data_IF_437808526307
#
_entry.id   IF_437808526307
#
_cell.length_a   1.000
_cell.length_b   1.000
_cell.length_c   1.000
_cell.angle_alpha   90.00
_cell.angle_beta   90.00
_cell.angle_gamma   90.00
#
_symmetry.space_group_name_H-M   'P 1'
#
loop_
_entity.id
_entity.type
_entity.pdbx_description
1 polymer ?
#
# COMPACT_ATOMS: atom_id res chain seq x y z
N UNK A 1 -8.95 86.78 -35.04
CA UNK A 1 -9.72 85.15 -34.83
C UNK A 1 -7.84 84.68 -34.61
N UNK A 2 -7.06 85.42 -34.48
CA UNK A 2 -5.58 84.73 -34.08
C UNK A 2 -5.29 84.45 -32.49
N UNK A 3 -5.63 85.01 -31.89
CA UNK A 3 -4.91 84.67 -30.45
C UNK A 3 -5.46 83.22 -29.54
N UNK A 4 -6.69 82.73 -30.00
CA UNK A 4 -7.25 81.32 -29.49
C UNK A 4 -6.24 80.31 -29.73
N UNK A 5 -5.48 80.15 -31.35
CA UNK A 5 -5.07 79.12 -31.31
C UNK A 5 -3.50 78.84 -30.76
N UNK A 6 -2.51 80.29 -30.36
CA UNK A 6 -1.93 80.23 -30.03
C UNK A 6 -1.76 79.44 -28.38
N UNK A 7 -2.75 79.97 -27.91
CA UNK A 7 -2.78 79.45 -26.42
C UNK A 7 -3.37 77.98 -26.04
N UNK A 8 -3.97 77.55 -27.04
CA UNK A 8 -4.19 76.28 -27.34
C UNK A 8 -2.81 75.12 -27.96
N UNK A 9 -2.49 75.60 -28.50
CA UNK A 9 -1.11 74.31 -28.41
C UNK A 9 0.18 75.11 -27.26
N UNK A 10 -0.22 76.23 -26.58
CA UNK A 10 0.77 76.28 -25.03
C UNK A 10 0.76 75.87 -24.42
N UNK A 11 -1.16 75.55 -24.19
CA UNK A 11 -1.59 74.29 -22.94
C UNK A 11 -1.52 72.98 -23.32
N UNK A 12 -1.88 72.71 -24.63
CA UNK A 12 -1.25 71.42 -24.72
C UNK A 12 0.04 71.22 -24.62
N UNK A 13 1.82 71.91 -25.21
CA UNK A 13 2.59 72.08 -25.01
C UNK A 13 3.04 71.92 -23.71
N UNK A 14 2.32 72.06 -22.14
CA UNK A 14 2.43 72.45 -21.23
C UNK A 14 1.75 71.35 -20.35
N UNK A 15 0.67 70.14 -21.25
CA UNK A 15 0.62 69.04 -20.35
C UNK A 15 1.17 67.56 -21.32
N UNK A 16 1.67 67.98 -22.32
CA UNK A 16 2.50 67.11 -22.71
C UNK A 16 4.09 67.20 -21.80
N UNK A 17 4.70 68.27 -21.61
CA UNK A 17 5.91 68.66 -21.22
C UNK A 17 5.36 67.86 -19.11
N UNK A 18 4.41 68.37 -18.86
CA UNK A 18 3.64 67.54 -17.34
C UNK A 18 3.88 66.01 -17.54
N UNK A 19 3.01 65.10 -18.37
CA UNK A 19 3.15 64.12 -18.78
C UNK A 19 4.24 63.46 -18.96
N UNK A 20 5.49 63.95 -19.62
CA UNK A 20 6.75 63.42 -20.30
C UNK A 20 7.41 63.43 -18.76
N UNK A 21 6.87 64.53 -17.43
CA UNK A 21 7.69 64.01 -16.63
C UNK A 21 7.07 63.58 -15.50
N UNK A 22 5.81 63.11 -15.64
CA UNK A 22 5.46 61.79 -14.65
C UNK A 22 5.99 60.66 -15.02
N UNK A 23 6.61 60.40 -16.56
CA UNK A 23 7.07 59.25 -16.91
C UNK A 23 8.19 58.95 -16.71
N UNK A 24 9.17 60.00 -16.13
CA UNK A 24 10.37 59.89 -15.43
C UNK A 24 10.12 59.79 -13.82
N UNK A 25 9.16 59.98 -13.22
CA UNK A 25 9.39 58.97 -12.19
C UNK A 25 8.72 57.62 -11.85
N UNK A 26 9.69 56.70 -12.75
CA UNK A 26 9.79 55.97 -12.77
C UNK A 26 10.24 55.19 -10.84
N UNK A 27 8.97 54.63 -10.55
CA UNK A 27 8.91 54.26 -8.99
C UNK A 27 10.26 53.37 -9.01
N UNK A 28 11.28 53.72 -8.68
CA UNK A 28 12.21 52.52 -7.81
C UNK A 28 11.37 52.21 -6.78
N UNK A 29 10.53 50.96 -6.98
CA UNK A 29 10.24 49.74 -6.00
C UNK A 29 11.25 49.61 -4.59
N UNK A 30 12.12 50.37 -4.19
CA UNK A 30 12.95 49.98 -2.91
C UNK A 30 11.84 48.99 -2.58
N UNK A 31 11.97 47.55 -2.74
CA UNK A 31 11.31 46.14 -2.38
C UNK A 31 12.36 45.81 -1.06
N UNK A 32 12.04 46.82 0.24
CA UNK A 32 12.55 46.98 1.44
C UNK A 32 13.09 45.00 1.42
N UNK A 33 14.09 44.42 1.11
CA UNK A 33 14.22 43.18 1.14
C UNK A 33 14.22 42.48 2.23
N UNK A 34 13.14 42.46 2.90
CA UNK A 34 12.65 41.60 3.74
C UNK A 34 14.09 40.52 4.49
N UNK A 35 14.47 40.22 3.44
CA UNK A 35 15.80 39.25 3.52
C UNK A 35 17.25 39.70 3.07
N UNK A 36 18.03 39.61 3.82
CA UNK A 36 19.88 39.79 3.32
C UNK A 36 20.21 38.95 2.17
N UNK A 37 19.24 37.80 1.31
CA UNK A 37 19.61 37.43 -0.07
C UNK A 37 18.38 37.08 -0.84
N UNK A 38 18.93 37.19 -2.04
CA UNK A 38 17.44 36.82 -2.82
C UNK A 38 16.76 35.19 -2.76
N UNK A 39 15.45 34.88 -2.95
CA UNK A 39 14.96 33.84 -2.44
C UNK A 39 15.95 32.68 -3.43
N UNK A 40 16.60 32.84 -4.66
CA UNK A 40 17.78 32.01 -5.37
C UNK A 40 18.51 31.43 -4.23
N UNK A 41 19.29 32.44 -3.39
CA UNK A 41 20.53 32.33 -3.01
C UNK A 41 19.80 31.36 -1.76
N UNK A 42 18.53 31.80 -0.93
CA UNK A 42 18.68 31.15 0.55
C UNK A 42 18.03 29.54 0.11
N UNK A 43 17.70 29.18 -1.40
CA UNK A 43 17.43 27.98 -1.29
C UNK A 43 18.64 27.43 -2.03
N UNK A 44 19.55 28.09 -3.11
CA UNK A 44 20.59 27.18 -2.58
C UNK A 44 22.08 27.14 -1.24
N UNK A 45 21.84 28.45 -0.41
CA UNK A 45 22.08 27.85 0.84
C UNK A 45 21.46 26.36 1.52
N UNK A 46 20.25 26.33 1.71
CA UNK A 46 19.33 25.61 1.90
C UNK A 46 19.55 24.25 1.36
N UNK A 47 19.81 24.32 0.02
CA UNK A 47 20.86 22.79 -0.54
C UNK A 47 21.84 22.35 0.13
N UNK A 48 22.69 23.19 -0.09
CA UNK A 48 23.97 22.83 0.58
C UNK A 48 23.98 22.56 2.27
N UNK A 49 22.85 23.42 3.08
CA UNK A 49 23.17 22.72 4.66
C UNK A 49 22.44 21.41 4.34
N UNK A 50 21.04 20.98 3.24
CA UNK A 50 20.95 19.58 3.57
C UNK A 50 21.64 18.52 3.13
N UNK A 51 22.41 18.72 1.99
CA UNK A 51 23.56 17.73 1.78
C UNK A 51 24.06 17.55 2.54
N UNK A 52 24.64 18.53 3.56
CA UNK A 52 25.83 18.63 4.39
C UNK A 52 25.07 17.84 5.91
N UNK A 53 23.94 17.86 6.03
CA UNK A 53 22.86 17.29 7.01
C UNK A 53 22.49 15.37 6.28
N UNK A 54 22.36 15.47 5.61
CA UNK A 54 21.99 14.61 5.16
C UNK A 54 22.83 13.07 5.23
N UNK A 55 24.67 13.80 5.04
CA UNK A 55 25.32 12.90 4.95
C UNK A 55 26.09 12.76 6.50
N UNK A 56 25.37 13.88 7.64
CA UNK A 56 25.98 13.69 8.56
C UNK A 56 26.11 12.67 9.65
N UNK A 57 24.97 11.82 9.73
CA UNK A 57 24.67 10.82 10.35
C UNK A 57 25.64 9.62 10.27
N UNK A 58 26.23 9.12 11.25
CA UNK A 58 27.46 8.26 11.63
C UNK A 58 26.46 6.75 11.16
N UNK A 59 25.35 6.43 11.20
CA UNK A 59 24.99 5.48 11.08
C UNK A 59 23.93 5.33 9.86
N UNK A 60 23.63 7.01 9.14
CA UNK A 60 22.64 7.19 8.67
C UNK A 60 21.12 7.43 9.12
N UNK A 61 20.07 7.20 8.46
CA UNK A 61 18.78 7.62 8.80
C UNK A 61 17.91 6.32 8.78
N UNK A 62 17.34 6.28 9.88
CA UNK A 62 15.93 5.21 9.85
C UNK A 62 15.09 6.39 9.07
N UNK A 63 13.90 5.61 8.11
CA UNK A 63 13.01 6.58 7.26
C UNK A 63 11.96 4.96 7.09
N UNK A 64 11.03 6.18 8.05
CA UNK A 64 9.54 5.77 8.04
C UNK A 64 9.21 6.40 6.68
N UNK A 65 8.54 5.71 5.72
CA UNK A 65 7.72 5.69 4.82
C UNK A 65 6.47 4.96 4.86
N UNK A 66 5.66 6.28 4.60
CA UNK A 66 4.00 6.01 4.44
C UNK A 66 3.65 6.41 3.00
N UNK A 67 3.17 5.31 2.11
CA UNK A 67 3.04 5.36 0.74
C UNK A 67 1.84 5.99 0.30
N UNK A 68 1.26 6.07 -0.68
CA UNK A 68 -0.21 6.11 -0.80
C UNK A 68 -0.69 7.38 -0.68
N UNK A 69 -0.29 8.35 -0.20
CA UNK A 69 -0.36 10.19 0.28
C UNK A 69 -1.11 10.17 1.65
N UNK A 70 -2.07 11.29 1.53
CA UNK A 70 -2.95 11.37 2.56
C UNK A 70 -4.07 10.36 2.98
N UNK A 71 -4.14 9.41 1.78
CA UNK A 71 -4.87 8.42 2.24
C UNK A 71 -4.82 7.33 2.87
N UNK A 72 -3.73 7.02 2.99
CA UNK A 72 -2.96 6.40 4.01
C UNK A 72 -2.84 4.87 3.58
N UNK A 73 -3.45 4.77 2.34
CA UNK A 73 -3.90 3.39 1.60
C UNK A 73 -2.84 2.26 2.35
N UNK A 74 -1.71 2.06 2.48
CA UNK A 74 -1.16 1.02 2.24
C UNK A 74 -0.51 0.91 3.83
N UNK A 75 -0.64 1.87 4.84
CA UNK A 75 0.38 1.67 6.12
C UNK A 75 1.54 2.14 5.46
N UNK A 76 3.21 2.07 6.62
CA UNK A 76 4.00 2.71 6.79
C UNK A 76 5.39 1.31 6.46
N UNK A 77 6.22 1.78 6.31
CA UNK A 77 7.14 0.75 5.89
C UNK A 77 8.60 1.52 6.53
N UNK A 78 9.00 0.04 7.22
CA UNK A 78 10.56 0.89 8.09
C UNK A 78 12.11 0.45 6.68
N UNK A 79 12.76 1.77 6.34
CA UNK A 79 13.32 1.62 5.64
C UNK A 79 15.10 2.50 6.21
N UNK A 80 16.36 1.89 6.10
CA UNK A 80 17.24 2.78 6.27
C UNK A 80 18.22 3.57 5.46
N UNK A 81 18.12 4.39 5.28
CA UNK A 81 19.33 5.09 4.17
C UNK A 81 20.77 6.16 4.46
N UNK A 82 21.87 5.86 3.86
CA UNK A 82 22.88 6.47 4.07
C UNK A 82 23.18 7.78 3.09
N UNK A 83 23.57 8.85 2.77
CA UNK A 83 23.95 9.57 1.54
C UNK A 83 25.50 10.14 1.84
N UNK A 84 26.08 10.15 0.88
CA UNK A 84 27.29 10.46 0.50
C UNK A 84 27.15 11.82 0.15
N UNK A 85 28.32 12.49 0.49
CA UNK A 85 28.51 13.97 -0.49
C UNK A 85 28.58 13.97 -1.63
N UNK A 86 28.83 12.62 -2.64
CA UNK A 86 28.89 12.97 -3.97
C UNK A 86 27.78 12.36 -4.59
N UNK A 87 26.41 12.27 -3.87
CA UNK A 87 25.41 12.28 -4.54
C UNK A 87 25.06 10.55 -4.81
N UNK A 88 25.31 9.68 -4.03
CA UNK A 88 24.97 8.43 -3.80
C UNK A 88 24.23 8.05 -2.20
N UNK A 89 23.04 7.46 -2.48
CA UNK A 89 22.18 6.97 -1.51
C UNK A 89 21.96 5.67 -1.26
N UNK A 90 22.38 5.02 0.23
CA UNK A 90 22.48 3.88 -0.38
C UNK A 90 21.33 3.21 1.34
N UNK A 91 20.73 2.17 0.59
CA UNK A 91 18.76 2.03 0.96
C UNK A 91 19.53 0.49 1.72
N UNK A 92 18.91 0.51 2.94
CA UNK A 92 18.53 -1.05 2.97
C UNK A 92 16.86 -1.18 3.51
N UNK A 93 16.25 -2.51 3.83
CA UNK A 93 14.53 -2.04 4.02
C UNK A 93 14.79 -3.48 5.08
N UNK A 94 13.57 -3.33 5.77
CA UNK A 94 12.84 -4.01 6.51
C UNK A 94 11.92 -5.26 5.66
N UNK A 95 11.58 -5.06 4.64
CA UNK A 95 10.92 -5.76 3.47
C UNK A 95 12.23 -7.26 3.35
N UNK A 96 13.31 -6.95 3.00
CA UNK A 96 14.25 -7.30 2.66
C UNK A 96 14.07 -9.06 3.42
N UNK A 97 14.57 -10.08 2.71
CA UNK A 97 14.58 -11.36 3.28
C UNK A 97 16.28 -11.04 4.14
N UNK A 98 17.05 -10.87 3.98
CA UNK A 98 18.48 -10.21 4.61
C UNK A 98 18.08 -8.49 4.40
N UNK A 99 18.31 -8.29 5.87
CA UNK A 99 18.14 -6.63 5.97
C UNK A 99 19.02 -6.34 6.04
N UNK A 100 20.18 -6.90 5.85
CA UNK A 100 21.38 -6.40 5.73
C UNK A 100 22.12 -6.13 4.14
N UNK A 101 20.99 -6.43 3.36
CA UNK A 101 21.54 -6.57 2.07
C UNK A 101 21.31 -5.04 1.61
N UNK A 102 22.35 -4.57 1.01
CA UNK A 102 21.69 -2.81 0.67
C UNK A 102 22.11 -2.29 -0.59
N UNK A 103 21.41 -1.43 -1.28
CA UNK A 103 21.58 -0.61 -2.66
C UNK A 103 21.69 0.57 -2.98
N UNK A 104 22.70 0.72 -3.53
CA UNK A 104 23.56 2.24 -3.93
C UNK A 104 22.67 2.36 -5.34
N UNK A 105 22.01 3.88 -5.13
CA UNK A 105 21.38 4.95 -6.71
C UNK A 105 22.32 5.95 -5.70
N UNK A 106 21.97 6.90 -7.84
CA UNK A 106 21.78 8.04 -7.29
C UNK A 106 20.83 9.29 -6.86
N UNK A 107 21.41 10.58 -5.86
CA UNK A 107 20.38 11.10 -5.51
C UNK A 107 20.95 12.78 -5.70
N UNK A 108 19.29 13.44 -5.98
CA UNK A 108 20.07 14.97 -5.77
C UNK A 108 19.32 16.07 -5.23
N UNK A 109 19.79 16.77 -4.83
CA UNK A 109 18.92 17.86 -4.12
C UNK A 109 18.75 18.88 -5.32
N UNK A 110 17.24 19.67 -6.13
CA UNK A 110 17.03 20.22 -6.39
C UNK A 110 16.43 21.63 -6.13
N UNK A 111 16.26 22.53 -6.77
CA UNK A 111 15.57 24.00 -6.99
C UNK A 111 14.20 24.11 -7.59
N UNK A 112 13.25 23.55 -6.72
CA UNK A 112 11.92 24.06 -7.42
C UNK A 112 10.87 24.45 -6.63
N UNK A 113 9.57 24.05 -6.27
CA UNK A 113 8.98 24.74 -4.93
C UNK A 113 9.51 24.99 -3.73
N UNK A 114 11.22 24.84 -3.55
CA UNK A 114 12.12 24.91 -2.11
C UNK A 114 12.90 23.77 -2.78
N UNK A 115 13.62 23.17 -1.72
CA UNK A 115 14.91 22.33 -1.44
C UNK A 115 14.10 21.06 -1.85
N UNK A 116 14.00 20.26 -2.99
CA UNK A 116 13.56 18.63 -3.35
C UNK A 116 15.23 18.04 -3.37
N UNK A 117 14.51 16.80 -2.34
CA UNK A 117 14.99 15.70 -2.72
C UNK A 117 14.88 14.61 -3.75
N UNK A 118 15.40 14.08 -4.74
CA UNK A 118 15.33 13.50 -5.92
C UNK A 118 16.13 12.13 -5.59
N UNK A 119 15.38 10.87 -5.81
CA UNK A 119 15.91 9.17 -6.23
C UNK A 119 15.72 9.34 -7.74
N UNK A 120 17.71 9.80 -8.11
CA UNK A 120 17.59 9.90 -9.87
C UNK A 120 17.75 8.62 -11.01
N UNK A 121 18.11 7.32 -9.77
CA UNK A 121 18.22 6.11 -10.61
C UNK A 121 17.61 5.32 -9.65
N UNK A 122 16.76 3.74 -10.64
CA UNK A 122 16.09 2.84 -10.07
C UNK A 122 17.21 2.29 -8.54
N UNK A 123 16.24 2.39 -8.25
CA UNK A 123 16.97 1.30 -6.38
C UNK A 123 15.23 0.21 -6.41
N UNK A 124 15.79 -1.17 -6.57
CA UNK A 124 14.63 -2.15 -5.97
C UNK A 124 14.14 -1.82 -4.60
N UNK A 125 14.95 -1.52 -3.63
CA UNK A 125 14.59 -1.45 -2.09
C UNK A 125 13.22 -0.33 -2.26
N UNK A 126 13.89 1.22 -2.58
CA UNK A 126 12.88 2.56 -2.80
C UNK A 126 11.95 2.51 -3.48
N UNK A 127 12.41 2.03 -5.19
CA UNK A 127 11.22 2.01 -5.85
C UNK A 127 10.39 0.74 -6.05
N UNK A 128 10.61 -0.10 -4.94
CA UNK A 128 9.45 -0.97 -4.65
C UNK A 128 7.89 -0.63 -4.50
N UNK A 129 8.04 0.95 -3.62
CA UNK A 129 6.57 1.40 -3.58
C UNK A 129 5.78 2.20 -4.90
N UNK A 130 6.73 2.16 -5.84
CA UNK A 130 5.71 2.79 -7.32
C UNK A 130 6.33 1.89 -8.23
N UNK A 131 6.56 0.52 -8.46
CA UNK A 131 6.82 -0.66 -9.28
C UNK A 131 6.16 -1.35 -9.39
N UNK A 132 4.69 -1.49 -9.82
CA UNK A 132 3.54 -2.18 -10.49
C UNK A 132 3.91 -3.72 -10.72
N UNK A 133 5.15 -4.02 -10.84
CA UNK A 133 5.40 -5.37 -11.51
C UNK A 133 6.01 -5.93 -10.28
N UNK A 134 6.47 -5.11 -9.00
CA UNK A 134 6.44 -5.75 -7.97
C UNK A 134 5.58 -5.86 -6.61
N UNK A 135 4.66 -4.66 -6.26
CA UNK A 135 3.64 -4.11 -5.50
C UNK A 135 2.79 -3.37 -6.06
N UNK A 136 1.87 -4.06 -6.57
CA UNK A 136 0.33 -3.53 -6.71
C UNK A 136 -0.44 -3.67 -6.31
N UNK A 137 -0.60 -2.73 -5.22
CA UNK A 137 -1.47 -2.18 -3.61
C UNK A 137 -2.93 -3.14 -4.27
N UNK A 138 -3.17 -2.01 -5.18
CA UNK A 138 -5.42 -2.09 -6.20
C UNK A 138 -5.23 -3.00 -7.11
N UNK A 139 -4.15 -3.22 -7.77
CA UNK A 139 -4.37 -3.93 -8.63
C UNK A 139 -4.60 -3.46 -9.81
N UNK A 140 -4.53 -1.89 -9.57
CA UNK A 140 -4.44 -1.20 -11.17
C UNK A 140 -3.00 -0.75 -11.75
N UNK A 141 -2.33 -1.30 -11.29
CA UNK A 141 -0.82 -1.07 -12.03
C UNK A 141 -0.11 0.58 -11.91
N UNK A 142 -0.23 0.85 -10.45
CA UNK A 142 0.28 1.67 -9.97
C UNK A 142 1.24 1.61 -8.65
N UNK A 143 1.69 -0.02 -8.55
CA UNK A 143 1.85 -0.08 -7.23
C UNK A 143 1.38 0.49 -5.71
N UNK A 144 2.33 0.65 -4.97
CA UNK A 144 1.54 1.38 -4.00
C UNK A 144 1.70 2.70 -3.70
N UNK A 145 1.72 3.69 -4.63
CA UNK A 145 1.43 5.06 -5.00
C UNK A 145 2.75 5.65 -4.52
N UNK A 146 3.40 4.90 -4.56
CA UNK A 146 4.97 5.43 -4.42
C UNK A 146 5.54 6.71 -4.65
N UNK A 147 6.50 8.05 -4.54
CA UNK A 147 7.35 8.56 -4.51
C UNK A 147 8.31 8.63 -4.52
N UNK A 148 9.01 9.07 -5.55
CA UNK A 148 10.76 9.48 -5.86
C UNK A 148 11.61 10.89 -6.02
N UNK A 149 10.02 11.73 -5.63
CA UNK A 149 10.66 13.35 -5.36
C UNK A 149 9.70 13.89 -4.41
N UNK A 150 10.52 14.61 -3.08
CA UNK A 150 10.20 15.10 -2.04
C UNK A 150 10.51 16.27 -1.90
N UNK A 151 9.68 16.71 -1.21
CA UNK A 151 9.86 17.90 -0.84
C UNK A 151 10.21 18.27 0.67
N UNK A 152 11.54 18.93 1.03
CA UNK A 152 11.99 18.92 2.09
C UNK A 152 10.48 20.08 3.29
N UNK A 153 10.67 19.62 3.98
CA UNK A 153 9.22 20.77 4.84
C UNK A 153 10.25 20.92 5.95
N UNK A 154 10.78 19.89 7.01
CA UNK A 154 11.63 20.72 8.05
C UNK A 154 12.94 19.23 7.78
N UNK A 155 14.32 20.66 8.69
CA UNK A 155 15.18 19.36 8.84
C UNK A 155 16.45 19.69 9.96
N UNK A 156 16.25 18.78 10.98
CA UNK A 156 17.52 19.56 12.12
C UNK A 156 18.58 18.25 12.11
N UNK A 157 19.79 18.19 13.07
CA UNK A 157 20.58 16.81 13.06
C UNK A 157 20.14 15.78 13.04
N UNK A 158 18.73 15.62 14.03
CA UNK A 158 18.24 14.53 14.25
C UNK A 158 16.91 14.03 13.79
N UNK A 159 16.30 14.80 12.92
CA UNK A 159 15.49 14.61 11.82
C UNK A 159 14.61 15.30 11.33
N UNK A 160 14.35 14.13 9.93
CA UNK A 160 14.04 15.44 8.49
C UNK A 160 12.60 14.74 8.23
N UNK A 161 11.61 15.89 7.89
CA UNK A 161 9.89 15.59 7.45
C UNK A 161 10.06 15.69 5.83
N UNK A 162 9.21 15.51 5.16
CA UNK A 162 9.51 15.54 4.02
C UNK A 162 8.42 14.74 2.98
N UNK A 163 7.67 15.94 2.05
CA UNK A 163 6.50 15.06 1.50
C UNK A 163 6.90 14.68 -0.13
N UNK A 164 6.11 13.63 -0.50
CA UNK A 164 6.24 13.35 -1.88
C UNK A 164 5.25 14.44 -3.30
N UNK A 165 6.22 14.61 -4.49
CA UNK A 165 5.55 15.78 -4.75
C UNK A 165 4.29 15.25 -6.17
N UNK A 166 4.17 13.78 -5.96
CA UNK A 166 3.23 13.27 -7.11
C UNK A 166 1.66 12.92 -6.30
N UNK A 167 2.34 11.83 -5.39
CA UNK A 167 1.06 11.38 -4.15
C UNK A 167 0.77 11.65 -2.89
N UNK A 168 1.96 12.81 -2.35
CA UNK A 168 2.10 13.18 -1.21
C UNK A 168 2.44 12.37 0.10
N UNK A 169 3.45 11.35 -0.80
CA UNK A 169 3.54 9.99 0.25
C UNK A 169 4.59 10.89 1.98
N UNK A 170 4.08 10.52 2.70
CA UNK A 170 4.96 11.07 3.70
C UNK A 170 6.33 10.52 4.41
N UNK A 171 7.49 10.94 4.83
CA UNK A 171 8.56 10.47 5.32
C UNK A 171 8.72 11.45 6.12
N UNK A 172 9.06 10.35 6.98
CA UNK A 172 10.02 11.14 8.63
C UNK A 172 11.37 10.14 8.40
N UNK A 173 12.44 10.78 8.27
CA UNK A 173 13.78 10.21 8.92
C UNK A 173 14.11 10.71 10.67
N UNK A 174 15.05 9.68 10.84
CA UNK A 174 15.71 9.89 11.92
C UNK A 174 17.03 9.42 12.09
N UNK A 175 17.89 10.53 12.86
CA UNK A 175 19.29 9.79 12.76
C UNK A 175 19.41 8.95 13.58
N UNK A 176 20.25 7.69 12.89
CA UNK A 176 20.54 6.37 13.66
C UNK A 176 21.50 6.07 14.54
N UNK A 177 21.34 6.06 15.95
CA UNK A 177 22.35 5.94 16.71
C UNK A 177 22.44 4.50 17.34
N UNK A 178 22.88 3.61 16.34
CA UNK A 178 22.40 2.12 16.23
C UNK A 178 23.31 1.71 14.64
N UNK A 179 23.84 0.44 14.17
CA UNK A 179 24.03 0.33 13.02
C UNK A 179 22.37 -0.14 12.15
N UNK A 180 22.31 0.48 10.97
CA UNK A 180 21.10 0.50 10.13
C UNK A 180 20.33 -0.84 10.26
N UNK A 181 20.98 -2.07 10.40
CA UNK A 181 20.62 -3.52 10.31
C UNK A 181 19.81 -3.75 11.72
N UNK A 182 21.07 -3.36 12.62
CA UNK A 182 20.33 -3.49 13.94
C UNK A 182 18.58 -3.13 14.17
N UNK A 183 18.45 -1.52 13.84
CA UNK A 183 17.27 -1.01 13.59
C UNK A 183 16.32 -1.64 12.89
N UNK A 184 16.27 -2.70 11.58
CA UNK A 184 15.60 -2.81 10.74
C UNK A 184 15.21 -4.28 10.79
N UNK A 185 15.96 -4.68 11.53
CA UNK A 185 15.87 -6.31 12.02
C UNK A 185 14.61 -6.34 13.33
N UNK A 186 15.18 -5.40 14.14
CA UNK A 186 13.88 -5.28 15.43
C UNK A 186 12.55 -4.79 14.53
N UNK A 187 12.44 -3.39 13.81
CA UNK A 187 11.62 -3.65 13.11
C UNK A 187 10.35 -4.28 12.29
N UNK A 188 11.30 -5.46 11.85
CA UNK A 188 11.20 -6.43 10.77
C UNK A 188 10.24 -7.70 11.94
N UNK A 189 11.15 -7.94 12.71
CA UNK A 189 10.25 -8.90 14.35
C UNK A 189 9.11 -8.08 14.17
N UNK A 190 9.00 -7.05 14.74
CA UNK A 190 8.02 -6.30 15.34
C UNK A 190 6.91 -6.58 14.11
N UNK A 191 6.97 -6.19 12.89
CA UNK A 191 6.27 -6.50 12.08
C UNK A 191 5.68 -7.70 11.36
N UNK A 192 6.64 -8.67 11.52
CA UNK A 192 6.27 -10.24 11.37
C UNK A 192 5.10 -11.29 12.63
N UNK A 193 5.74 -10.59 13.68
CA UNK A 193 4.73 -10.79 14.83
C UNK A 193 3.60 -10.26 14.74
N UNK A 194 2.95 -9.60 13.84
CA UNK A 194 1.89 -9.38 13.50
C UNK A 194 1.77 -9.92 12.31
N UNK A 195 2.42 -9.77 10.92
CA UNK A 195 1.96 -10.30 9.67
C UNK A 195 1.91 -11.85 9.86
N UNK A 196 2.25 -12.52 10.75
CA UNK A 196 2.25 -13.86 11.15
C UNK A 196 0.55 -14.18 11.25
N UNK A 197 -0.08 -13.56 11.65
CA UNK A 197 -1.69 -13.57 12.12
C UNK A 197 -2.38 -13.59 11.04
N UNK A 198 -2.63 -14.61 10.11
CA UNK A 198 -3.56 -15.13 9.36
C UNK A 198 -4.46 -15.14 9.10
N UNK A 199 -6.02 -14.31 8.14
CA UNK A 199 -7.32 -14.37 8.72
C UNK A 199 -7.81 -13.00 9.28
N UNK A 200 -7.21 -11.91 9.44
CA UNK A 200 -7.86 -10.73 9.70
C UNK A 200 -8.76 -9.97 9.45
N UNK A 201 -9.91 -10.23 9.55
CA UNK A 201 -11.32 -9.78 9.09
C UNK A 201 -11.27 -8.10 9.55
N UNK A 202 -11.02 -7.95 10.88
CA UNK A 202 -11.33 -6.37 11.45
C UNK A 202 -10.91 -6.25 12.34
N UNK A 203 -10.84 -5.44 13.63
CA UNK A 203 -10.66 -4.99 14.69
C UNK A 203 -12.16 -5.15 16.01
N UNK A 204 -11.95 -4.92 16.61
CA UNK A 204 -12.90 -5.11 17.75
C UNK A 204 -12.75 -4.24 19.20
N UNK A 205 -13.02 -3.77 20.04
CA UNK A 205 -12.82 -2.81 21.29
C UNK A 205 -13.19 -1.99 21.79
N UNK A 206 -12.64 -1.10 22.49
CA UNK A 206 -12.83 0.36 22.60
C UNK A 206 -11.61 1.22 22.92
N UNK A 207 -12.12 2.48 21.89
CA UNK A 207 -11.62 3.52 21.94
C UNK A 207 -12.13 4.90 22.75
N UNK A 208 -11.04 5.49 23.35
CA UNK A 208 -11.23 6.46 25.08
C UNK A 208 -11.79 5.89 26.05
N UNK A 209 -12.09 4.60 26.27
CA UNK A 209 -13.43 3.83 26.99
C UNK A 209 -14.70 3.65 26.29
N UNK A 210 -14.82 3.79 24.82
CA UNK A 210 -15.97 3.83 24.42
C UNK A 210 -15.46 2.92 23.44
N UNK A 211 -17.00 1.61 23.20
CA UNK A 211 -17.25 0.71 22.08
C UNK A 211 -16.42 0.79 20.60
N UNK A 212 -15.76 0.65 20.15
CA UNK A 212 -15.48 0.42 18.56
C UNK A 212 -15.19 -0.54 17.82
N UNK A 213 -15.42 -0.45 16.24
CA UNK A 213 -15.13 -1.68 15.85
C UNK A 213 -14.20 -1.05 14.70
N UNK A 214 -13.34 -2.06 13.93
CA UNK A 214 -12.68 -1.38 12.68
C UNK A 214 -12.87 -2.48 11.60
N UNK A 215 -12.75 -1.96 10.33
CA UNK A 215 -12.58 -2.82 8.91
C UNK A 215 -11.33 -2.71 8.79
N UNK A 216 -11.03 -4.13 8.05
CA UNK A 216 -9.30 -4.11 7.40
C UNK A 216 -9.73 -3.52 6.17
N UNK A 217 -8.71 -2.23 5.82
CA UNK A 217 -8.52 -1.68 4.49
C UNK A 217 -7.46 -2.23 3.59
N UNK A 218 -6.41 -2.60 4.09
CA UNK A 218 -5.31 -3.15 3.98
C UNK A 218 -4.91 -3.85 5.05
N UNK A 219 -3.56 -4.16 5.25
CA UNK A 219 -2.87 -5.06 6.74
C UNK A 219 -2.46 -4.15 7.55
N UNK A 220 -2.12 -3.03 7.23
CA UNK A 220 -1.72 -2.10 8.30
C UNK A 220 -2.23 -0.60 8.15
N UNK A 221 -3.73 -0.94 8.14
CA UNK A 221 -4.69 0.39 7.58
C UNK A 221 -6.05 -0.31 7.84
N UNK A 222 -6.48 0.22 8.55
CA UNK A 222 -8.16 -0.13 9.18
C UNK A 222 -9.14 1.14 9.06
N UNK A 223 -10.05 1.06 8.98
CA UNK A 223 -11.53 2.32 9.52
C UNK A 223 -11.54 1.52 10.48
N UNK A 224 -11.06 2.39 11.88
CA UNK A 224 -12.32 2.90 12.74
C UNK A 224 -13.53 3.37 12.83
N UNK A 225 -14.64 3.11 13.24
CA UNK A 225 -15.75 2.88 13.45
C UNK A 225 -16.68 3.25 15.16
N UNK A 226 -16.95 3.80 15.64
CA UNK A 226 -17.57 4.11 16.80
C UNK A 226 -19.21 4.90 17.00
N UNK A 227 -20.18 4.16 16.80
CA UNK A 227 -21.62 4.89 16.22
C UNK A 227 -21.69 5.12 14.32
N UNK A 228 -21.69 6.46 14.71
CA UNK A 228 -22.12 7.22 13.40
C UNK A 228 -20.91 7.71 12.81
N UNK A 229 -19.59 7.67 13.78
CA UNK A 229 -18.39 8.16 13.16
C UNK A 229 -17.53 7.10 12.74
N UNK A 230 -16.37 8.02 11.94
CA UNK A 230 -15.26 6.92 11.11
C UNK A 230 -14.11 7.63 11.76
N UNK A 231 -13.23 7.05 11.49
CA UNK A 231 -11.76 7.13 11.46
C UNK A 231 -10.60 6.49 10.55
N UNK A 232 -9.50 7.03 10.60
CA UNK A 232 -8.59 6.19 9.68
C UNK A 232 -7.63 5.64 11.06
N UNK A 233 -7.10 4.57 10.65
CA UNK A 233 -5.84 3.90 11.56
C UNK A 233 -5.26 3.70 11.29
N UNK A 234 -4.06 3.86 10.46
CA UNK A 234 -3.01 3.49 9.60
C UNK A 234 -1.39 4.01 10.30
N UNK A 235 -0.58 2.80 10.50
CA UNK A 235 0.06 2.56 11.23
C UNK A 235 1.41 1.68 10.49
N UNK A 236 2.63 1.66 10.77
CA UNK A 236 3.89 0.74 10.86
C UNK A 236 4.49 0.05 12.07
N UNK A 237 5.50 -0.54 12.05
CA UNK A 237 6.56 -1.32 12.46
C UNK A 237 7.77 -0.54 12.66
N UNK A 238 8.04 -0.28 13.43
CA UNK A 238 9.45 0.47 13.68
C UNK A 238 10.40 -0.87 14.72
N UNK A 239 11.95 -0.31 15.22
CA UNK A 239 12.67 -1.16 16.22
C UNK A 239 11.79 -1.01 17.96
N UNK A 240 10.65 0.51 17.98
CA UNK A 240 10.18 0.44 19.01
C UNK A 240 8.69 -0.39 19.54
N UNK A 241 8.20 -1.00 18.01
CA UNK A 241 6.91 -1.03 18.27
C UNK A 241 6.22 -0.35 16.85
N UNK A 242 4.28 0.18 17.19
CA UNK A 242 4.20 0.50 16.60
C UNK A 242 4.13 2.37 16.17
N UNK A 243 4.34 2.83 14.94
CA UNK A 243 4.21 4.00 14.66
C UNK A 243 2.39 4.12 13.77
N UNK A 244 2.44 5.46 14.23
CA UNK A 244 1.08 5.57 13.68
C UNK A 244 1.11 6.71 12.77
N UNK A 245 0.23 6.61 11.35
CA UNK A 245 0.52 7.96 10.64
C UNK A 245 0.23 9.27 10.95
N UNK A 246 -0.52 9.10 11.77
CA UNK A 246 -0.83 10.41 12.75
C UNK A 246 -1.73 10.29 13.38
N UNK A 247 -2.01 10.83 15.02
CA UNK A 247 -2.29 10.91 15.91
C UNK A 247 -3.89 10.28 15.14
N UNK A 248 -4.71 9.42 16.18
CA UNK A 248 -6.47 8.67 15.27
C UNK A 248 -6.79 9.71 16.47
N UNK A 249 -8.12 10.48 16.04
CA UNK A 249 -8.93 11.99 16.45
C UNK A 249 -10.59 10.73 16.31
N UNK A 250 -11.11 10.82 17.01
CA UNK A 250 -12.61 9.70 17.10
C UNK A 250 -13.66 10.42 18.00
N UNK A 251 -14.51 11.27 17.65
CA UNK A 251 -15.88 11.95 19.06
C UNK A 251 -14.97 12.41 19.42
N UNK A 252 -14.01 13.48 19.32
CA UNK A 252 -13.21 14.43 19.95
C UNK A 252 -12.19 14.03 20.37
N UNK A 253 -12.04 12.47 20.82
CA UNK A 253 -10.74 12.07 21.81
C UNK A 253 -9.60 11.66 20.73
N UNK A 254 -8.61 11.68 21.29
CA UNK A 254 -7.05 11.78 20.69
C UNK A 254 -6.13 10.40 21.49
N UNK A 255 -6.05 9.83 20.18
CA UNK A 255 -4.71 8.79 21.14
C UNK A 255 -3.11 8.93 19.62
N UNK A 256 -2.33 9.07 20.18
CA UNK A 256 -1.09 9.29 19.81
C UNK A 256 -0.14 8.66 19.98
N UNK A 257 -0.29 7.55 20.56
CA UNK A 257 0.28 5.97 20.99
C UNK A 257 -0.59 4.88 21.32
N UNK A 258 -0.07 4.01 20.20
CA UNK A 258 -0.33 2.51 20.86
C UNK A 258 0.73 1.50 20.71
N UNK A 259 0.54 0.43 21.40
CA UNK A 259 1.88 -0.37 21.82
C UNK A 259 1.23 -1.37 21.02
N UNK A 260 1.88 -2.44 20.15
CA UNK A 260 1.84 -3.71 19.95
C UNK A 260 1.81 -5.39 20.94
N UNK A 261 0.97 -5.88 21.49
CA UNK A 261 0.87 -7.28 22.45
C UNK A 261 0.55 -8.05 21.27
N UNK A 262 1.71 -8.67 21.09
CA UNK A 262 1.99 -9.84 19.84
C UNK A 262 0.70 -11.40 20.48
N UNK A 263 1.15 -11.96 21.58
CA UNK A 263 0.54 -12.82 22.55
C UNK A 263 -1.24 -12.30 22.68
N UNK A 264 -1.36 -11.20 22.49
CA UNK A 264 -3.06 -10.92 23.00
C UNK A 264 -3.51 -10.32 21.59
N UNK A 265 -3.14 -10.39 20.68
CA UNK A 265 -3.04 -9.63 19.11
C UNK A 265 -4.19 -8.45 18.91
N UNK A 266 -3.49 -7.68 20.29
CA UNK A 266 -3.69 -6.31 20.96
C UNK A 266 -3.10 -5.08 20.20
N UNK A 267 -3.64 -3.96 19.65
CA UNK A 267 -2.89 -2.25 19.82
C UNK A 267 -4.01 -2.06 21.44
N UNK A 268 -2.87 -1.37 22.41
CA UNK A 268 -3.27 -0.95 23.27
C UNK A 268 -2.81 1.15 23.31
N UNK A 269 -3.58 2.10 23.91
CA UNK A 269 -2.72 3.19 24.30
C UNK A 269 -1.87 2.45 25.75
N UNK A 270 -1.00 3.51 25.99
CA UNK A 270 -0.21 3.47 27.51
C UNK A 270 -1.01 3.86 28.51
N UNK A 271 -2.52 4.68 28.42
CA UNK A 271 -3.09 4.53 29.66
C UNK A 271 -3.88 3.25 29.43
N UNK A 272 -4.44 2.60 28.84
CA UNK A 272 -5.19 1.36 28.81
C UNK A 272 -6.54 2.10 28.40
N UNK A 273 -7.23 3.04 27.98
CA UNK A 273 -8.45 3.47 27.83
C UNK A 273 -8.76 3.11 26.43
N UNK A 274 -7.48 2.79 25.61
CA UNK A 274 -7.97 2.27 24.24
C UNK A 274 -7.38 1.26 23.66
N UNK A 275 -7.85 -0.10 23.90
CA UNK A 275 -7.73 -1.51 23.31
C UNK A 275 -8.21 -2.12 22.24
N UNK A 276 -7.59 -2.15 20.72
CA UNK A 276 -8.64 -2.95 19.91
C UNK A 276 -7.42 -4.28 19.62
N UNK A 277 -8.27 -5.29 19.44
CA UNK A 277 -8.16 -6.52 19.27
C UNK A 277 -8.51 -7.16 17.77
N UNK A 278 -7.78 -7.84 16.88
CA UNK A 278 -7.51 -8.12 16.01
C UNK A 278 -8.54 -8.98 16.09
N UNK A 279 -9.69 -9.20 15.11
CA UNK A 279 -11.10 -10.37 14.69
C UNK A 279 -9.88 -11.14 14.14
N UNK A 280 -9.34 -12.66 13.96
CA UNK A 280 -8.91 -13.36 12.75
C UNK A 280 -9.37 -14.58 13.57
N UNK A 281 -9.86 -15.17 12.11
CA UNK A 281 -10.44 -16.68 11.94
C UNK A 281 -9.40 -17.96 11.89
N UNK A 282 -9.35 -18.26 13.31
CA UNK A 282 -8.08 -19.71 13.52
C UNK A 282 -7.83 -20.52 12.41
N UNK A 283 -8.96 -20.95 11.71
CA UNK A 283 -8.53 -22.00 10.36
C UNK A 283 -8.17 -20.41 9.09
N UNK A 284 -8.12 -19.84 9.45
CA UNK A 284 -7.09 -18.96 8.32
C UNK A 284 -5.58 -19.27 8.15
N UNK A 285 -5.37 -19.50 7.06
CA UNK A 285 -3.54 -20.19 6.54
C UNK A 285 -3.33 -18.58 5.97
N UNK A 286 -1.96 -18.44 6.46
CA UNK A 286 -0.77 -17.43 5.21
C UNK A 286 -0.95 -17.82 3.78
N UNK A 287 -0.94 -17.21 2.94
CA UNK A 287 -0.30 -17.58 1.70
C UNK A 287 0.48 -18.33 1.20
N UNK A 288 1.80 -18.57 1.64
CA UNK A 288 2.83 -19.49 1.85
C UNK A 288 2.36 -20.88 2.47
N UNK A 289 1.57 -21.10 3.45
CA UNK A 289 1.06 -22.15 4.40
C UNK A 289 -0.11 -22.96 3.14
N UNK A 290 -0.28 -22.36 2.30
CA UNK A 290 -1.52 -23.06 1.09
C UNK A 290 -0.67 -23.32 -0.01
N UNK A 291 0.62 -23.01 -0.46
CA UNK A 291 1.62 -23.01 -1.45
C UNK A 291 2.03 -24.73 -1.11
N UNK A 292 2.04 -25.37 -2.45
CA UNK A 292 2.86 -26.63 -2.23
C UNK A 292 2.26 -27.82 -3.31
N UNK A 293 2.96 -29.23 -2.61
CA UNK A 293 2.20 -30.54 -3.41
C UNK A 293 1.05 -30.81 -2.53
N UNK A 294 -0.18 -31.57 -3.61
CA UNK A 294 -1.37 -31.76 -3.27
C UNK A 294 -1.75 -33.34 -3.62
N UNK A 295 -2.15 -34.32 -3.19
CA UNK A 295 -2.50 -34.75 -4.08
C UNK A 295 -4.53 -34.47 -4.11
N UNK A 296 -5.02 -33.99 -5.42
CA UNK A 296 -6.41 -33.23 -5.32
C UNK A 296 -7.51 -34.67 -5.32
N UNK A 297 -8.65 -34.64 -4.80
CA UNK A 297 -9.41 -35.97 -4.88
C UNK A 297 -10.70 -35.12 -5.19
N UNK A 298 -11.24 -35.31 -6.54
CA UNK A 298 -12.75 -35.10 -7.16
C UNK A 298 -13.31 -36.36 -7.65
N UNK A 299 -14.92 -36.22 -7.12
CA UNK A 299 -15.82 -36.89 -8.39
C UNK A 299 -15.09 -38.59 -7.97
N UNK A 300 -14.70 -38.70 -7.29
CA UNK A 300 -13.96 -40.19 -6.79
C UNK A 300 -13.13 -40.32 -7.33
N UNK A 301 -12.01 -39.84 -7.85
CA UNK A 301 -11.33 -39.19 -9.11
C UNK A 301 -9.75 -39.23 -8.00
N UNK A 302 -8.51 -38.91 -8.18
CA UNK A 302 -7.31 -38.75 -7.06
C UNK A 302 -6.21 -38.24 -8.65
N UNK A 303 -5.76 -37.23 -8.01
CA UNK A 303 -4.26 -36.39 -9.44
C UNK A 303 -3.66 -35.90 -8.28
N UNK A 304 -2.21 -35.89 -8.39
CA UNK A 304 -1.21 -35.06 -8.10
C UNK A 304 -1.05 -33.88 -8.33
N UNK A 305 -1.13 -32.47 -7.54
CA UNK A 305 -1.26 -31.12 -8.10
C UNK A 305 -0.31 -30.52 -7.50
N UNK A 306 0.34 -29.12 -7.93
CA UNK A 306 1.09 -28.48 -7.05
C UNK A 306 0.37 -26.94 -7.32
N UNK A 307 0.31 -26.42 -5.87
CA UNK A 307 0.32 -25.14 -5.77
C UNK A 307 0.99 -24.07 -5.75
N UNK A 308 1.46 -23.15 -6.86
CA UNK A 308 2.34 -22.06 -6.93
C UNK A 308 2.88 -20.76 -7.44
N UNK A 309 3.06 -19.76 -6.51
CA UNK A 309 2.81 -18.30 -6.91
C UNK A 309 3.68 -17.79 -8.17
N UNK A 310 3.31 -17.48 -9.22
CA UNK A 310 3.97 -17.15 -10.39
C UNK A 310 5.00 -15.83 -10.53
N UNK A 311 5.88 -15.29 -11.20
CA UNK A 311 6.59 -14.24 -10.86
C UNK A 311 5.62 -13.01 -11.03
N UNK A 312 4.68 -13.14 -11.97
CA UNK A 312 3.68 -11.65 -11.79
C UNK A 312 2.74 -11.92 -10.82
N UNK A 313 2.68 -12.25 -9.30
CA UNK A 313 1.97 -12.62 -8.49
C UNK A 313 0.76 -13.12 -8.37
N UNK A 314 0.78 -14.12 -9.51
CA UNK A 314 -0.88 -14.57 -9.48
C UNK A 314 -0.19 -16.06 -8.86
N UNK A 315 -1.77 -16.84 -8.03
CA UNK A 315 -1.28 -18.50 -7.66
C UNK A 315 -2.12 -19.00 -8.96
N UNK A 316 -1.05 -20.04 -9.39
CA UNK A 316 -1.40 -21.66 -10.18
C UNK A 316 -1.94 -22.96 -9.47
N UNK A 317 -2.62 -23.49 -9.61
CA UNK A 317 -2.69 -24.64 -9.52
C UNK A 317 -3.14 -25.58 -10.68
N UNK A 318 -1.73 -26.66 -11.14
CA UNK A 318 -0.96 -27.05 -11.86
C UNK A 318 -0.82 -29.09 -11.50
N UNK A 319 -1.55 -29.51 -12.45
CA UNK A 319 -1.68 -31.22 -12.47
C UNK A 319 -3.06 -31.74 -13.03
N UNK A 320 -3.66 -30.63 -13.50
CA UNK A 320 -4.73 -31.40 -13.96
C UNK A 320 -4.74 -31.36 -15.66
N UNK A 321 -5.29 -31.46 -16.66
CA UNK A 321 -5.29 -31.03 -18.35
C UNK A 321 -5.16 -29.68 -18.36
N UNK A 322 -5.04 -28.96 -17.60
CA UNK A 322 -5.71 -27.46 -17.28
C UNK A 322 -4.95 -26.65 -16.35
N UNK A 323 -4.45 -25.95 -16.21
CA UNK A 323 -4.27 -24.56 -15.26
C UNK A 323 -5.21 -23.95 -14.53
N UNK A 324 -5.04 -24.03 -13.47
CA UNK A 324 -6.70 -23.21 -12.36
C UNK A 324 -5.92 -21.91 -11.93
N UNK A 325 -6.42 -20.92 -12.28
CA UNK A 325 -5.81 -19.59 -11.42
C UNK A 325 -6.64 -19.65 -10.08
N UNK A 326 -5.91 -19.50 -8.73
CA UNK A 326 -6.23 -19.13 -7.44
C UNK A 326 -5.87 -17.67 -7.10
N UNK A 327 -6.61 -17.03 -6.07
CA UNK A 327 -7.07 -15.85 -5.61
C UNK A 327 -6.37 -15.82 -4.07
N UNK A 328 -5.56 -15.47 -3.26
CA UNK A 328 -5.29 -15.60 -1.94
C UNK A 328 -6.63 -14.65 -1.11
N UNK A 329 -7.41 -14.74 -0.36
CA UNK A 329 -7.84 -13.85 -0.04
C UNK A 329 -7.60 -13.83 1.55
N UNK A 330 -6.82 -12.52 1.39
CA UNK A 330 -6.29 -12.34 3.20
C UNK A 330 -7.35 -11.74 3.96
N UNK A 331 -8.46 -11.72 3.99
CA UNK A 331 -9.28 -12.02 5.23
C UNK A 331 -10.12 -13.04 5.92
N UNK A 332 -9.99 -13.92 4.85
CA UNK A 332 -10.26 -15.42 4.91
C UNK A 332 -9.47 -16.24 5.20
N UNK A 333 -7.68 -16.03 5.03
CA UNK A 333 -6.79 -16.61 5.25
C UNK A 333 -6.77 -17.94 4.35
N UNK A 334 -7.25 -17.60 3.14
CA UNK A 334 -7.57 -19.15 1.67
C UNK A 334 -7.11 -18.57 0.75
N UNK A 335 -7.76 -19.78 0.10
CA UNK A 335 -7.43 -19.75 -1.63
C UNK A 335 -9.06 -19.69 -2.28
N UNK A 336 -9.17 -18.72 -3.13
CA UNK A 336 -10.38 -18.73 -3.78
C UNK A 336 -10.44 -19.51 -5.14
N UNK A 337 -10.91 -19.88 -5.54
CA UNK A 337 -11.23 -20.23 -7.21
C UNK A 337 -12.79 -19.39 -7.20
N UNK A 338 -12.61 -19.26 -9.00
CA UNK A 338 -13.57 -18.38 -9.14
C UNK A 338 -13.94 -19.24 -10.90
N UNK A 339 -14.77 -18.68 -11.52
CA UNK A 339 -15.12 -18.85 -12.92
C UNK A 339 -14.56 -18.26 -13.57
N UNK A 340 -13.41 -18.94 -14.65
CA UNK A 340 -12.15 -18.43 -15.67
C UNK A 340 -12.53 -19.37 -16.76
N UNK A 341 -11.88 -18.26 -17.75
CA UNK A 341 -11.19 -18.81 -18.55
C UNK A 341 -10.12 -19.25 -19.05
N UNK A 342 -9.84 -20.80 -19.44
CA UNK A 342 -8.94 -21.64 -19.59
C UNK A 342 -7.72 -21.58 -20.69
N UNK A 343 -6.65 -21.18 -20.64
CA UNK A 343 -5.80 -21.27 -21.71
C UNK A 343 -5.88 -22.78 -22.54
N UNK A 344 -6.84 -23.58 -22.28
CA UNK A 344 -6.57 -24.86 -23.50
C UNK A 344 -7.21 -24.21 -24.68
N UNK A 345 -8.25 -23.65 -24.91
CA UNK A 345 -9.15 -22.64 -25.57
C UNK A 345 -9.99 -21.51 -25.12
N UNK A 346 -9.91 -20.29 -25.90
CA UNK A 346 -11.12 -19.53 -26.08
C UNK A 346 -12.23 -19.73 -25.62
N UNK A 347 -12.66 -21.35 -26.02
CA UNK A 347 -14.06 -21.44 -25.79
C UNK A 347 -14.10 -22.20 -24.59
N UNK A 348 -13.21 -22.74 -24.35
CA UNK A 348 -13.27 -23.79 -23.14
C UNK A 348 -13.35 -22.55 -21.53
N UNK A 349 -14.44 -22.91 -20.74
CA UNK A 349 -14.19 -22.07 -19.27
C UNK A 349 -14.46 -23.59 -18.17
N UNK A 350 -14.13 -23.01 -17.06
CA UNK A 350 -14.29 -23.36 -15.76
C UNK A 350 -15.28 -22.42 -15.43
N UNK A 351 -16.50 -23.29 -14.73
CA UNK A 351 -17.68 -22.46 -14.25
C UNK A 351 -18.04 -22.91 -13.26
N UNK A 352 -18.20 -22.24 -11.97
CA UNK A 352 -18.82 -22.40 -10.70
C UNK A 352 -19.98 -22.94 -10.76
N UNK A 353 -20.05 -24.23 -10.27
CA UNK A 353 -21.48 -24.81 -10.04
C UNK A 353 -22.03 -25.41 -8.76
N UNK A 354 -23.57 -25.27 -8.97
CA UNK A 354 -24.31 -25.61 -7.52
C UNK A 354 -24.53 -26.68 -8.24
N UNK A 355 -24.11 -28.12 -7.62
CA UNK A 355 -24.32 -29.37 -8.59
C UNK A 355 -26.06 -30.36 -8.10
N UNK A 356 -26.33 -29.83 -7.20
CA UNK A 356 -27.73 -30.22 -6.62
C UNK A 356 -28.72 -29.52 -7.20
N UNK A 357 -28.62 -28.35 -7.73
CA UNK A 357 -29.61 -27.40 -8.57
C UNK A 357 -29.30 -27.61 -10.15
N UNK A 358 -27.87 -27.70 -10.68
CA UNK A 358 -27.62 -28.09 -12.00
C UNK A 358 -27.25 -26.29 -11.91
N UNK A 359 -27.45 -25.27 -11.49
CA UNK A 359 -27.10 -23.79 -11.83
C UNK A 359 -26.10 -23.81 -12.10
N UNK A 360 -24.61 -23.09 -12.96
CA UNK A 360 -23.59 -22.37 -13.35
C UNK A 360 -23.71 -20.97 -13.53
N UNK A 361 -22.80 -20.26 -13.09
CA UNK A 361 -21.81 -19.19 -13.15
C UNK A 361 -20.92 -18.59 -13.90
N UNK A 362 -20.74 -17.48 -14.60
CA UNK A 362 -19.76 -16.80 -15.31
C UNK A 362 -19.04 -15.66 -14.03
N UNK A 363 -20.03 -15.16 -13.25
CA UNK A 363 -20.02 -13.99 -12.60
C UNK A 363 -18.56 -13.96 -11.44
N UNK A 364 -17.70 -13.16 -11.73
CA UNK A 364 -17.16 -13.14 -10.56
C UNK A 364 -17.21 -12.84 -9.16
N UNK A 365 -17.02 -13.15 -8.08
CA UNK A 365 -17.24 -13.12 -6.83
C UNK A 365 -17.60 -14.41 -6.48
N UNK A 366 -18.36 -15.07 -7.01
CA UNK A 366 -18.94 -16.85 -6.71
C UNK A 366 -17.99 -17.51 -7.04
N UNK A 367 -17.78 -18.08 -6.02
CA UNK A 367 -16.60 -18.90 -5.64
C UNK A 367 -16.63 -20.27 -5.00
N UNK A 368 -15.50 -20.97 -5.33
CA UNK A 368 -15.10 -22.08 -4.09
C UNK A 368 -13.87 -21.29 -3.13
N UNK A 369 -13.57 -21.47 -2.25
CA UNK A 369 -12.60 -21.15 -1.36
C UNK A 369 -12.28 -22.09 -0.08
N UNK A 370 -10.79 -22.43 -0.04
CA UNK A 370 -10.17 -23.09 0.62
C UNK A 370 -10.33 -23.41 2.16
N UNK A 371 -10.93 -24.67 2.93
CA UNK A 371 -10.83 -24.54 4.29
C UNK A 371 -9.93 -25.34 4.87
N UNK A 372 -9.56 -24.92 5.83
CA UNK A 372 -8.22 -25.82 6.54
C UNK A 372 -8.99 -27.19 7.59
N UNK A 373 -8.39 -28.10 7.80
CA UNK A 373 -9.55 -28.86 8.96
C UNK A 373 -8.94 -28.50 9.86
N UNK A 374 -7.49 -27.96 10.54
CA UNK A 374 -7.09 -27.63 11.80
C UNK A 374 -6.30 -28.89 12.06
N UNK A 375 -5.44 -29.33 11.55
CA UNK A 375 -4.90 -30.72 11.36
C UNK A 375 -3.90 -30.58 10.90
N UNK A 376 -2.25 -29.91 11.59
CA UNK A 376 -1.21 -30.08 10.61
C UNK A 376 -0.57 -31.25 10.33
N UNK A 377 -1.40 -32.36 10.65
CA UNK A 377 -0.78 -33.49 10.58
C UNK A 377 -1.03 -34.03 9.46
N UNK A 378 -2.37 -34.13 9.76
CA UNK A 378 -3.08 -34.35 8.42
C UNK A 378 -3.62 -33.14 7.58
N UNK A 379 -2.97 -32.75 6.95
CA UNK A 379 -3.21 -31.28 6.46
C UNK A 379 -4.13 -31.25 5.21
N UNK A 380 -5.34 -31.07 5.17
CA UNK A 380 -6.43 -30.92 4.14
C UNK A 380 -7.22 -29.67 4.17
N UNK A 381 -7.36 -29.35 3.18
CA UNK A 381 -8.45 -28.65 2.24
C UNK A 381 -9.35 -29.18 1.60
N UNK A 382 -11.04 -28.66 2.26
CA UNK A 382 -11.51 -28.62 1.48
C UNK A 382 -11.81 -27.27 0.81
N UNK A 383 -12.52 -27.70 -0.85
CA UNK A 383 -13.11 -26.45 -1.29
C UNK A 383 -14.32 -26.56 -0.91
N UNK A 384 -15.06 -25.18 -0.44
CA UNK A 384 -16.58 -25.36 0.03
C UNK A 384 -17.06 -24.10 -0.72
N UNK A 385 -18.21 -23.65 -0.26
CA UNK A 385 -18.84 -22.04 -0.79
C UNK A 385 -17.85 -20.94 -0.17
N UNK A 386 -17.83 -20.22 -1.15
CA UNK A 386 -17.11 -18.90 -0.72
C UNK A 386 -17.90 -17.81 0.18
N UNK A 387 -19.09 -17.74 0.13
CA UNK A 387 -19.98 -17.24 1.04
C UNK A 387 -20.43 -15.95 0.19
N UNK A 388 -19.98 -15.94 -0.83
CA UNK A 388 -20.66 -14.93 -1.87
C UNK A 388 -22.22 -15.28 -1.63
N UNK A 389 -23.73 -14.29 -1.87
CA UNK A 389 -24.71 -14.35 -1.48
C UNK A 389 -25.10 -14.63 -3.72
N UNK A 390 -25.30 -15.89 -3.50
CA UNK A 390 -25.85 -16.61 -4.94
C UNK A 390 -27.33 -16.61 -5.00
N UNK A 391 -27.98 -15.80 -5.36
CA UNK A 391 -29.99 -16.17 -5.26
C UNK A 391 -30.19 -16.59 -6.83
N UNK A 392 -31.28 -18.09 -7.03
CA UNK A 392 -31.71 -18.04 -8.09
C UNK A 392 -33.10 -18.01 -7.86
N UNK A 393 -34.03 -17.38 -8.34
CA UNK A 393 -35.50 -17.45 -8.09
C UNK A 393 -35.86 -17.33 -6.30
N UNK A 394 -34.93 -16.56 -6.10
CA UNK A 394 -34.89 -16.23 -4.14
C UNK A 394 -34.97 -16.94 -3.65
N UNK A 395 -33.73 -18.22 -4.22
CA UNK A 395 -33.51 -18.88 -2.85
C UNK A 395 -32.25 -19.11 -3.20
N UNK A 396 -31.60 -18.92 -2.04
CA UNK A 396 -29.93 -18.49 -1.72
C UNK A 396 -29.40 -20.37 -2.22
N UNK A 397 -28.22 -20.39 -3.28
CA UNK A 397 -27.81 -21.38 -3.37
C UNK A 397 -26.35 -21.28 -3.37
N UNK A 398 -25.68 -22.53 -2.71
CA UNK A 398 -24.02 -22.47 -2.64
C UNK A 398 -23.80 -23.25 -3.37
N UNK A 399 -22.36 -22.97 -3.93
CA UNK A 399 -21.14 -23.26 -4.88
C UNK A 399 -20.80 -24.93 -4.11
N UNK A 400 -20.55 -25.94 -4.98
CA UNK A 400 -20.24 -26.94 -4.09
C UNK A 400 -18.97 -27.55 -5.44
N UNK A 401 -19.13 -27.23 -6.41
CA UNK A 401 -18.35 -27.59 -7.56
C UNK A 401 -18.15 -26.72 -8.82
N UNK A 402 -16.98 -26.90 -9.52
CA UNK A 402 -16.94 -26.55 -11.17
C UNK A 402 -17.06 -27.44 -12.04
N UNK A 403 -17.44 -26.65 -12.95
CA UNK A 403 -17.73 -27.74 -14.57
C UNK A 403 -16.64 -27.15 -15.23
N UNK A 404 -16.60 -27.85 -16.14
CA UNK A 404 -15.78 -26.99 -17.97
C UNK A 404 -16.95 -27.03 -18.46
N UNK A 405 -16.87 -25.81 -19.28
CA UNK A 405 -18.14 -25.78 -20.66
C UNK A 405 -17.08 -24.90 -21.88
N UNK A 406 -17.76 -25.76 -22.89
CA UNK A 406 -17.11 -25.47 -23.87
C UNK A 406 -18.88 -23.88 -24.50
N UNK A 407 -18.18 -23.00 -25.10
CA UNK A 407 -19.16 -21.92 -25.43
C UNK A 407 -19.14 -22.10 -27.24
N UNK A 408 -18.20 -22.68 -27.69
CA UNK A 408 -17.95 -22.60 -29.47
C UNK A 408 -19.00 -22.91 -30.06
N UNK A 409 -19.33 -21.89 -31.20
CA UNK A 409 -20.31 -21.66 -32.38
C UNK A 409 -21.89 -21.10 -31.49
N UNK A 410 -21.70 -20.44 -30.15
CA UNK A 410 -22.75 -19.90 -29.34
C UNK A 410 -23.36 -21.51 -28.45
N UNK A 411 -23.12 -22.31 -28.82
CA UNK A 411 -24.15 -23.71 -28.25
C UNK A 411 -22.94 -23.78 -26.88
N UNK A 412 -23.67 -24.00 -25.56
CA UNK A 412 -23.45 -24.23 -24.18
C UNK A 412 -23.22 -25.71 -23.92
N UNK A 413 -22.47 -26.37 -24.27
CA UNK A 413 -22.17 -27.94 -24.44
C UNK A 413 -20.93 -28.01 -22.64
N UNK A 414 -21.09 -29.41 -22.05
CA UNK A 414 -20.53 -30.14 -20.92
C UNK A 414 -18.97 -30.33 -21.88
N UNK A 415 -17.60 -30.00 -21.24
CA UNK A 415 -16.93 -30.43 -22.37
C UNK A 415 -16.13 -31.63 -21.32
N UNK A 416 -16.39 -32.85 -22.02
CA UNK A 416 -15.82 -34.09 -21.54
C UNK A 416 -16.11 -34.77 -20.47
N UNK A 417 -15.46 -35.16 -19.61
CA UNK A 417 -15.54 -35.89 -18.22
C UNK A 417 -15.33 -34.44 -17.01
N UNK A 418 -16.43 -33.38 -17.05
CA UNK A 418 -15.60 -32.41 -17.02
C UNK A 418 -16.23 -31.87 -14.91
N UNK A 419 -16.94 -32.91 -14.81
CA UNK A 419 -17.89 -32.55 -13.53
C UNK A 419 -16.77 -32.41 -12.11
N UNK A 420 -16.41 -31.49 -11.73
CA UNK A 420 -15.51 -31.48 -10.86
C UNK A 420 -16.27 -31.44 -8.87
N UNK A 421 -16.66 -32.53 -8.45
CA UNK A 421 -17.26 -32.13 -7.17
C UNK A 421 -16.63 -32.87 -6.10
N UNK A 422 -16.78 -32.40 -4.58
CA UNK A 422 -16.29 -33.15 -3.44
C UNK A 422 -14.71 -32.97 -3.27
N UNK A 423 -14.10 -31.57 -3.65
CA UNK A 423 -12.59 -31.17 -3.96
C UNK A 423 -12.24 -31.33 -2.81
N UNK A 424 -11.35 -32.11 -2.71
CA UNK A 424 -10.05 -32.25 -1.45
C UNK A 424 -9.06 -32.24 -1.93
N UNK A 425 -7.99 -30.74 -1.14
CA UNK A 425 -6.56 -31.36 -1.26
C UNK A 425 -5.94 -31.94 -0.18
N UNK A 426 -5.25 -32.95 -0.09
CA UNK A 426 -4.17 -33.26 0.83
C UNK A 426 -2.96 -32.98 0.87
N UNK A 427 -2.01 -32.14 1.54
CA UNK A 427 -1.15 -32.32 1.74
C UNK A 427 0.24 -33.13 1.34
N UNK A 428 1.16 -33.27 0.77
CA UNK A 428 2.19 -34.21 0.68
C UNK A 428 3.29 -34.08 1.20
#
# INVERSE_FOLDING_TARGET
MTTSKTMKNRLYMQLFLLLGICALVSCKTEIDDYFDSSASQRIENEILKYRELLSSPQYGWAMEYFPGGTNQAFGGYALAVSFSQDGYATFLSSLSDDVGKSVTSLYSLKKDMGATLNFDTYNELFHYFSDSDISDGDGQGKGLLGDYEFILHSATESEILMYGKKHGSAIHMYALKEPAEVYLQKAKENRMSYQNIAAVSGLKGTFAGKPVTGDVITSQYFMLTQGDKQTKFSFMFTDKGVRLYAPIELDGQRVEKLVWNADEKTFSSPDGTTRLELIADPLGLREEQLLGEYALSYTGKKTDVSISKQPNGGILMKGLPFDVRLTYNSKKGALELNSQQLKISPDIRLAIWCSQLGNLTWSTGYGLITRWNGDDENFVLELVDNGYEWFVEGKRIYADAFILWNTAGGEYKEYGDSRFQNLKLTKK
#
